data_IF_245623199478
#
_entry.id   IF_245623199478
#
_cell.length_a   1.000
_cell.length_b   1.000
_cell.length_c   1.000
_cell.angle_alpha   90.00
_cell.angle_beta   90.00
_cell.angle_gamma   90.00
#
_symmetry.space_group_name_H-M   'P 1'
#
loop_
_entity.id
_entity.type
_entity.pdbx_description
1 polymer ?
#
# COMPACT_ATOMS: atom_id res chain seq x y z
N UNK A 1 -1.74 -1.97 -12.79
CA UNK A 1 -0.66 -2.70 -12.21
C UNK A 1 -0.95 -4.08 -13.55
N UNK A 2 0.47 -4.37 -13.81
CA UNK A 2 0.63 -5.31 -15.19
C UNK A 2 -0.25 -6.19 -15.34
N UNK A 3 -0.11 -7.15 -13.93
CA UNK A 3 -1.11 -8.14 -14.24
C UNK A 3 -2.28 -8.62 -14.02
N UNK A 4 -2.82 -7.44 -13.27
CA UNK A 4 -4.66 -7.15 -13.34
C UNK A 4 -5.57 -6.94 -14.65
N UNK A 5 -4.37 -6.29 -15.28
CA UNK A 5 -5.32 -5.34 -16.13
C UNK A 5 -5.37 -6.33 -17.41
N UNK A 6 -4.98 -7.02 -17.60
CA UNK A 6 -5.45 -8.33 -18.93
C UNK A 6 -7.35 -9.00 -18.16
N UNK A 7 -7.70 -9.09 -17.09
CA UNK A 7 -8.62 -9.66 -16.32
C UNK A 7 -9.73 -8.30 -15.76
N UNK A 8 -9.37 -7.30 -15.64
CA UNK A 8 -9.97 -5.91 -15.19
C UNK A 8 -11.81 -6.05 -16.04
N UNK A 9 -11.61 -6.72 -17.02
CA UNK A 9 -12.99 -7.57 -17.97
C UNK A 9 -13.61 -8.46 -17.30
N UNK A 10 -13.20 -9.23 -17.05
CA UNK A 10 -13.75 -10.46 -16.86
C UNK A 10 -14.14 -10.84 -15.01
N UNK A 11 -15.76 -10.25 -14.93
CA UNK A 11 -16.24 -10.22 -13.44
C UNK A 11 -15.64 -11.40 -13.03
N UNK A 12 -16.13 -13.06 -13.69
CA UNK A 12 -15.69 -13.80 -12.67
C UNK A 12 -14.31 -14.01 -12.31
N UNK A 13 -13.43 -13.16 -12.05
CA UNK A 13 -12.36 -13.53 -11.98
C UNK A 13 -11.80 -12.96 -10.48
N UNK A 14 -11.41 -12.81 -9.64
CA UNK A 14 -11.25 -12.25 -8.32
C UNK A 14 -10.07 -12.20 -8.36
N UNK A 15 -9.57 -10.54 -8.49
CA UNK A 15 -8.18 -9.73 -8.16
C UNK A 15 -7.96 -9.61 -6.99
N UNK A 16 -6.72 -10.63 -6.29
CA UNK A 16 -6.24 -9.89 -4.61
C UNK A 16 -4.75 -9.35 -5.10
N UNK A 17 -5.08 -8.60 -4.61
CA UNK A 17 -3.16 -7.80 -3.56
C UNK A 17 -3.41 -8.38 -2.42
N UNK A 18 -1.61 -8.54 -2.38
CA UNK A 18 -1.41 -8.67 -1.08
C UNK A 18 0.05 -7.78 -0.36
N UNK A 19 -0.43 -6.91 0.82
CA UNK A 19 0.56 -6.03 1.45
C UNK A 19 1.27 -6.33 2.29
N UNK A 20 2.66 -6.01 2.03
CA UNK A 20 3.30 -6.67 3.43
C UNK A 20 2.94 -6.50 5.33
N UNK A 21 2.44 -6.79 5.91
CA UNK A 21 1.68 -6.67 7.44
C UNK A 21 2.83 -6.44 8.11
N UNK A 22 4.31 -6.79 7.84
CA UNK A 22 5.44 -6.59 8.75
C UNK A 22 5.44 -7.30 9.94
N UNK A 23 5.84 -6.52 11.03
CA UNK A 23 5.25 -7.18 12.11
C UNK A 23 4.22 -7.49 12.98
N UNK A 24 3.34 -7.17 12.46
CA UNK A 24 1.94 -6.83 12.45
C UNK A 24 1.15 -5.63 12.27
N UNK A 25 0.11 -5.51 11.22
CA UNK A 25 -0.27 -4.15 10.80
C UNK A 25 -1.00 -3.32 12.39
N UNK A 26 -0.79 -3.70 13.77
CA UNK A 26 -1.89 -3.43 14.63
C UNK A 26 -0.48 -3.02 15.67
N UNK A 27 0.96 -3.44 15.08
CA UNK A 27 2.01 -2.49 15.85
C UNK A 27 2.55 -1.28 15.13
N UNK A 28 1.91 -0.70 13.64
CA UNK A 28 2.14 0.39 12.71
C UNK A 28 3.50 0.07 12.19
N UNK A 29 4.53 -1.22 12.59
CA UNK A 29 5.36 -1.90 11.63
C UNK A 29 5.09 -2.35 10.69
N UNK A 30 4.85 -1.78 9.55
CA UNK A 30 4.23 -2.88 8.03
C UNK A 30 4.61 -1.83 6.87
N UNK A 31 4.12 -1.77 5.83
CA UNK A 31 3.84 -1.05 4.55
C UNK A 31 2.71 -1.67 3.71
N UNK A 32 1.45 -2.38 4.78
CA UNK A 32 0.12 -2.34 4.36
C UNK A 32 -0.78 -0.95 3.97
N UNK A 33 0.20 -0.07 3.04
CA UNK A 33 -1.38 0.94 2.33
C UNK A 33 -2.12 1.10 2.28
N UNK A 34 -2.66 -0.01 1.66
CA UNK A 34 -4.30 0.70 1.30
C UNK A 34 -4.89 -0.16 2.67
N UNK A 35 -4.09 -0.95 3.69
CA UNK A 35 -4.99 -1.45 4.70
C UNK A 35 -4.85 -0.63 5.93
N UNK A 36 -4.05 0.13 5.77
CA UNK A 36 -3.88 1.02 7.46
C UNK A 36 -3.57 2.31 6.80
N UNK A 37 -3.58 2.97 5.67
CA UNK A 37 -3.17 4.06 5.27
C UNK A 37 -4.55 5.16 4.81
N UNK A 38 -3.90 6.67 4.53
CA UNK A 38 -4.62 7.42 3.95
C UNK A 38 -4.49 7.73 2.93
N UNK A 39 -5.57 8.43 2.81
CA UNK A 39 -5.46 9.42 1.53
C UNK A 39 -4.47 10.41 1.42
N UNK A 40 -3.21 10.64 0.90
CA UNK A 40 -2.30 11.48 0.88
C UNK A 40 -1.53 12.28 -0.21
N UNK A 41 -0.87 12.79 -0.41
CA UNK A 41 0.01 13.26 -1.75
C UNK A 41 1.68 12.94 -1.34
N UNK A 42 2.19 11.76 -2.40
CA UNK A 42 3.53 11.18 -2.06
C UNK A 42 4.02 11.04 -3.68
N UNK A 43 5.50 11.38 -3.80
CA UNK A 43 6.47 11.56 -4.42
C UNK A 43 5.31 11.94 -5.97
N UNK A 44 4.76 12.98 -6.08
CA UNK A 44 4.20 13.57 -7.19
C UNK A 44 2.73 13.01 -7.61
N UNK A 45 1.88 12.36 -6.82
CA UNK A 45 0.88 11.82 -7.11
C UNK A 45 -0.09 11.75 -6.08
N UNK A 46 -1.65 11.64 -5.85
CA UNK A 46 -2.64 11.63 -4.53
C UNK A 46 -2.92 10.04 -4.95
N UNK A 47 -2.64 9.17 -3.97
CA UNK A 47 -3.23 8.05 -3.28
C UNK A 47 -3.28 7.75 -2.40
N UNK A 48 -3.25 6.33 -1.94
CA UNK A 48 -3.20 5.97 -0.31
C UNK A 48 -1.42 6.05 0.24
N UNK A 49 -1.42 6.77 1.72
CA UNK A 49 -0.31 6.60 1.33
C UNK A 49 -0.08 6.40 3.16
N UNK A 50 1.16 5.98 3.92
CA UNK A 50 0.79 6.02 5.73
C UNK A 50 2.12 7.36 5.86
N UNK A 51 1.09 7.82 6.74
CA UNK A 51 0.98 9.20 7.58
C UNK A 51 0.74 9.46 8.94
N UNK A 52 1.17 10.43 9.28
CA UNK A 52 0.72 10.46 10.60
C UNK A 52 -0.32 12.01 10.72
N UNK A 53 -1.12 12.36 12.00
CA UNK A 53 -2.40 13.05 11.89
C UNK A 53 -1.90 14.29 11.66
N UNK A 54 -0.33 14.70 11.02
CA UNK A 54 0.09 15.92 10.44
C UNK A 54 0.36 15.45 9.43
N UNK A 55 0.05 14.21 8.97
CA UNK A 55 0.42 13.88 7.89
C UNK A 55 1.95 13.92 6.96
N UNK A 56 2.54 13.74 8.30
CA UNK A 56 4.15 13.44 8.06
C UNK A 56 4.35 11.84 7.42
N UNK A 57 5.30 11.36 6.44
CA UNK A 57 5.36 10.30 6.19
C UNK A 57 5.80 8.92 6.94
N UNK A 58 5.07 7.93 7.57
CA UNK A 58 5.63 7.53 8.75
C UNK A 58 6.77 6.27 7.89
N UNK A 59 7.56 6.07 8.50
CA UNK A 59 8.66 4.87 7.89
C UNK A 59 8.24 3.42 8.00
N UNK A 60 7.74 2.87 7.03
CA UNK A 60 7.32 1.57 6.64
C UNK A 60 8.18 0.57 7.12
N UNK A 61 7.35 -0.77 6.98
CA UNK A 61 8.07 -1.65 7.26
C UNK A 61 7.93 -3.13 6.59
N UNK A 62 9.00 -3.74 5.93
CA UNK A 62 8.78 -4.98 5.37
C UNK A 62 10.67 -6.03 5.60
N UNK A 63 10.27 -7.21 5.69
CA UNK A 63 11.47 -7.88 5.01
C UNK A 63 11.91 -8.02 4.30
N UNK A 64 11.22 -7.88 3.24
CA UNK A 64 10.85 -8.16 1.73
C UNK A 64 10.92 -6.24 1.53
N UNK A 65 12.78 -6.06 1.04
CA UNK A 65 13.40 -4.21 0.55
C UNK A 65 12.10 -4.32 -0.73
N UNK A 66 11.80 -4.82 -1.73
CA UNK A 66 11.03 -4.63 -2.90
C UNK A 66 9.97 -4.39 -2.18
N UNK A 67 9.40 -4.36 -1.27
CA UNK A 67 7.65 -3.91 -0.67
C UNK A 67 7.91 -2.97 0.34
N UNK A 68 8.71 -2.75 0.86
CA UNK A 68 9.04 -1.97 1.84
C UNK A 68 9.15 0.02 1.40
N UNK A 69 7.62 0.17 1.31
CA UNK A 69 7.42 1.56 0.75
C UNK A 69 6.06 1.68 1.22
N UNK A 70 5.97 3.23 1.64
CA UNK A 70 4.77 3.78 2.44
C UNK A 70 3.49 4.35 1.34
N UNK A 71 3.54 4.87 0.36
CA UNK A 71 2.80 4.51 -0.62
C UNK A 71 2.40 3.06 -1.89
N UNK A 72 1.43 3.92 -2.61
CA UNK A 72 1.12 3.03 -3.18
C UNK A 72 0.62 3.42 -4.59
N UNK A 73 0.82 3.18 -5.57
CA UNK A 73 0.25 3.79 -7.21
C UNK A 73 -1.08 3.68 -7.19
N UNK A 74 -1.26 4.95 -8.28
CA UNK A 74 -3.31 5.27 -8.14
C UNK A 74 -3.47 4.10 -8.95
#
# INVERSE_FOLDING_TARGET
>A
IGLFHAFIPDEGVRLVGCEPAGHGVETGEHAATLTAGEPGILHGSRSYVLQDDEGQITEPYSISAGLDYPGIGP
#
